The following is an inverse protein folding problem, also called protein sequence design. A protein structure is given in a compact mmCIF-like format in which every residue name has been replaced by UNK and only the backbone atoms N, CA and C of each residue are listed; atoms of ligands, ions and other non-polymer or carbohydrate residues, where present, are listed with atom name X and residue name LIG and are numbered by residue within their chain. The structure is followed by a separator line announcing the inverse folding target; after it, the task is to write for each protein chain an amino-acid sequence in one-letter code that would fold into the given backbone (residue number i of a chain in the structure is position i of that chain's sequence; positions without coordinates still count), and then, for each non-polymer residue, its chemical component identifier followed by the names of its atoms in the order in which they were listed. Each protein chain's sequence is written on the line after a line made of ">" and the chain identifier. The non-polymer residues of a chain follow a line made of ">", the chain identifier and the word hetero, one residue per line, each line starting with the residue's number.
data_IF_422199560875
#
_entry.id   IF_422199560875
#
_cell.length_a   1.000
_cell.length_b   1.000
_cell.length_c   1.000
_cell.angle_alpha   90.00
_cell.angle_beta   90.00
_cell.angle_gamma   90.00
#
_symmetry.space_group_name_H-M   'P 1'
#
loop_
_entity.id
_entity.type
_entity.pdbx_description
1 polymer ?
#
# COMPACT_ATOMS: atom_id res chain seq x y z
N UNK A 1 11.30 24.79 -18.06
CA UNK A 1 12.14 23.59 -17.45
C UNK A 1 11.19 22.67 -16.53
N UNK A 2 10.88 21.59 -16.87
CA UNK A 2 10.55 20.68 -16.17
C UNK A 2 11.28 19.78 -15.16
N UNK A 3 11.90 21.04 -14.09
CA UNK A 3 13.25 20.52 -13.22
C UNK A 3 12.31 19.93 -12.11
N UNK A 4 11.75 18.33 -11.88
CA UNK A 4 11.80 17.42 -11.16
C UNK A 4 10.63 16.44 -11.37
N UNK A 5 10.49 16.32 -12.86
CA UNK A 5 9.60 15.62 -13.22
C UNK A 5 10.39 14.20 -13.40
N UNK A 6 9.78 12.92 -12.76
CA UNK A 6 10.62 11.83 -13.07
C UNK A 6 9.79 10.77 -14.70
N UNK A 7 10.53 11.05 -15.12
CA UNK A 7 10.38 10.06 -16.78
C UNK A 7 10.18 8.90 -16.59
N UNK A 8 8.63 8.24 -16.71
CA UNK A 8 8.42 6.82 -16.12
C UNK A 8 9.62 5.88 -16.82
N UNK A 9 9.68 4.95 -16.15
CA UNK A 9 10.68 3.69 -17.21
C UNK A 9 9.35 3.06 -17.93
N UNK A 10 9.75 2.32 -19.00
CA UNK A 10 9.01 1.26 -19.14
C UNK A 10 8.46 0.81 -18.48
N UNK A 11 9.26 0.19 -17.42
CA UNK A 11 8.79 -1.38 -16.23
C UNK A 11 8.33 -0.42 -15.33
N UNK A 12 8.13 0.95 -15.03
CA UNK A 12 6.93 1.55 -13.99
C UNK A 12 5.25 1.66 -14.94
N UNK A 13 5.36 2.20 -16.44
CA UNK A 13 4.65 2.15 -17.06
C UNK A 13 3.91 0.56 -17.32
N UNK A 14 4.63 -0.75 -17.23
CA UNK A 14 3.92 -2.03 -17.06
C UNK A 14 3.32 -2.21 -15.50
N UNK A 15 3.42 -2.05 -14.53
CA UNK A 15 3.85 -1.86 -13.23
C UNK A 15 1.72 -1.35 -12.96
N UNK A 16 1.69 -0.02 -13.56
CA UNK A 16 0.93 0.89 -13.69
C UNK A 16 -0.59 0.67 -14.51
N UNK A 17 -0.04 -0.49 -15.43
CA UNK A 17 -1.13 -0.52 -16.79
C UNK A 17 -1.46 -2.07 -16.21
N UNK A 18 -0.31 -3.05 -15.80
CA UNK A 18 -0.62 -3.93 -15.04
C UNK A 18 -2.18 -4.12 -14.19
N UNK A 19 -1.48 -3.35 -13.25
CA UNK A 19 -2.33 -2.92 -11.73
C UNK A 19 -2.49 -1.60 -12.10
N UNK A 20 -3.44 -1.11 -12.11
CA UNK A 20 -4.06 0.70 -11.98
C UNK A 20 -4.13 0.93 -10.59
N UNK A 21 -3.31 2.33 -10.28
CA UNK A 21 -3.95 2.40 -8.62
C UNK A 21 -5.40 3.01 -9.05
N UNK A 22 -6.11 3.02 -8.14
CA UNK A 22 -7.04 3.61 -7.89
C UNK A 22 -8.03 3.69 -6.50
N UNK A 23 -8.44 4.69 -6.18
CA UNK A 23 -9.44 4.70 -4.76
C UNK A 23 -9.82 4.00 -4.35
N UNK A 24 -10.03 3.04 -3.30
CA UNK A 24 -10.49 1.92 -2.66
C UNK A 24 -11.53 2.22 -2.05
N UNK A 25 -13.13 1.55 -2.38
CA UNK A 25 -14.15 2.13 -2.46
C UNK A 25 -14.80 0.89 -0.97
N UNK A 26 -14.18 -0.43 -1.19
CA UNK A 26 -14.65 -1.22 -0.34
C UNK A 26 -13.35 -2.77 -0.42
N UNK A 27 -14.04 -3.93 0.50
CA UNK A 27 -13.49 -4.24 1.14
C UNK A 27 -12.40 -5.92 0.24
N UNK A 28 -13.17 -5.59 -1.03
CA UNK A 28 -12.61 -6.57 -2.09
C UNK A 28 -11.47 -5.77 -2.59
N UNK A 29 -11.65 -4.67 -3.41
CA UNK A 29 -10.96 -3.70 -3.51
C UNK A 29 -9.58 -3.33 -2.91
N UNK A 30 -9.88 -3.68 -1.10
CA UNK A 30 -8.38 -3.48 -0.38
C UNK A 30 -8.16 -4.81 -0.26
N UNK A 31 -8.17 -5.52 -0.39
CA UNK A 31 -7.71 -7.19 0.08
C UNK A 31 -6.89 -7.51 -1.91
N UNK A 32 -7.42 -7.12 -2.91
CA UNK A 32 -6.80 -6.97 -3.82
C UNK A 32 -5.42 -6.01 -3.96
N UNK A 33 -5.80 -4.58 -3.19
CA UNK A 33 -4.60 -3.79 -3.11
C UNK A 33 -3.02 -4.58 -2.37
N UNK A 34 -3.75 -5.03 -1.54
CA UNK A 34 -3.26 -5.59 -0.38
C UNK A 34 -2.18 -6.98 -1.43
N UNK A 35 -3.21 -7.79 -1.57
CA UNK A 35 -2.03 -8.76 -2.40
C UNK A 35 -0.89 -8.32 -3.07
N UNK A 36 -1.74 -7.18 -4.04
CA UNK A 36 -0.61 -7.02 -4.89
C UNK A 36 0.53 -6.08 -4.10
N UNK A 37 0.46 -5.06 -3.16
CA UNK A 37 1.50 -5.03 -2.64
C UNK A 37 2.45 -6.09 -2.26
N UNK A 38 2.15 -7.17 -1.40
CA UNK A 38 2.76 -8.26 -0.72
C UNK A 38 3.15 -9.04 -2.18
N UNK A 39 2.75 -9.46 -3.64
CA UNK A 39 3.61 -10.13 -4.45
C UNK A 39 4.70 -9.30 -4.81
N UNK A 40 4.76 -7.62 -4.57
CA UNK A 40 5.63 -7.04 -4.92
C UNK A 40 7.07 -7.03 -4.12
N UNK A 41 6.26 -6.77 -2.58
CA UNK A 41 7.23 -6.67 -1.28
C UNK A 41 8.39 -8.32 -1.28
N UNK A 42 7.08 -9.69 -1.59
CA UNK A 42 7.64 -11.06 -1.79
C UNK A 42 8.89 -11.31 -2.78
N UNK A 43 9.43 -10.29 -3.86
CA UNK A 43 10.46 -10.37 -4.53
C UNK A 43 11.98 -9.76 -3.30
N UNK A 44 11.46 -9.06 -2.76
CA UNK A 44 12.39 -8.74 -1.75
C UNK A 44 13.55 -7.61 -2.01
N UNK A 45 14.35 -7.45 -3.21
CA UNK A 45 15.29 -6.61 -3.48
C UNK A 45 14.16 -5.21 -4.99
N UNK A 46 13.71 -4.68 -3.89
CA UNK A 46 12.87 -3.56 -5.05
C UNK A 46 14.07 -2.28 -4.99
N UNK A 47 13.50 -2.04 -6.56
CA UNK A 47 14.13 -0.97 -7.80
C UNK A 47 13.09 0.12 -7.12
N UNK A 48 13.47 1.20 -7.69
CA UNK A 48 12.99 2.57 -7.45
C UNK A 48 11.49 2.81 -8.27
N UNK A 49 11.37 2.35 -9.25
CA UNK A 49 10.26 2.29 -9.71
C UNK A 49 9.06 1.65 -8.89
N UNK A 50 9.27 -0.03 -8.55
CA UNK A 50 8.64 -0.79 -7.20
C UNK A 50 8.27 0.16 -6.19
N UNK A 51 8.97 0.91 -5.68
CA UNK A 51 9.44 1.60 -4.34
C UNK A 51 8.42 3.14 -4.64
N UNK A 52 8.20 3.54 -6.27
CA UNK A 52 7.81 4.75 -6.15
C UNK A 52 6.01 4.02 -6.32
N UNK A 53 5.88 3.06 -6.97
CA UNK A 53 4.53 2.63 -7.10
C UNK A 53 3.63 1.97 -5.91
N UNK A 54 4.25 1.13 -5.25
CA UNK A 54 4.36 0.84 -3.84
C UNK A 54 3.82 2.10 -3.01
N UNK A 55 4.71 3.24 -2.92
CA UNK A 55 4.27 4.53 -2.18
C UNK A 55 2.67 4.60 -2.33
N UNK A 56 2.34 4.98 -3.77
CA UNK A 56 0.69 5.29 -3.99
C UNK A 56 0.47 4.29 -3.67
N UNK A 57 0.25 2.87 -3.60
CA UNK A 57 -0.83 1.94 -3.27
C UNK A 57 -0.94 2.01 -1.48
N UNK A 58 0.79 1.93 -0.70
CA UNK A 58 0.45 2.57 0.38
C UNK A 58 -0.27 3.89 1.15
N UNK A 59 -0.60 4.68 0.39
CA UNK A 59 -1.62 5.80 0.27
C UNK A 59 -2.52 5.63 0.02
N UNK A 60 -3.26 5.19 -0.53
CA UNK A 60 -4.66 4.38 -1.54
C UNK A 60 -4.86 3.32 0.32
N UNK A 61 -4.53 2.46 0.28
CA UNK A 61 -5.00 1.63 1.45
C UNK A 61 -4.79 2.21 2.78
N UNK A 62 -4.20 3.57 3.19
CA UNK A 62 -3.75 4.21 4.32
C UNK A 62 -5.37 5.11 4.16
N UNK A 63 -5.45 5.49 3.09
CA UNK A 63 -7.02 6.07 3.24
C UNK A 63 -8.41 6.04 3.09
N UNK A 64 -8.20 4.14 3.13
CA UNK A 64 -9.36 3.74 3.51
C UNK A 64 -9.26 3.00 4.45
N UNK A 65 -8.44 2.82 4.90
CA UNK A 65 -8.72 1.85 6.29
C UNK A 65 -8.77 3.25 7.37
N UNK A 66 -8.04 4.27 7.14
CA UNK A 66 -8.43 5.86 8.48
C UNK A 66 -9.55 5.98 8.62
N UNK A 67 -10.69 5.69 7.18
CA UNK A 67 -12.07 5.80 7.18
C UNK A 67 -12.78 5.01 7.81
N UNK A 68 -12.61 3.88 7.52
CA UNK A 68 -13.50 2.57 7.45
C UNK A 68 -12.93 1.41 8.91
N UNK A 69 -11.58 1.52 9.09
CA UNK A 69 -10.99 0.72 9.92
C UNK A 69 -10.31 2.12 11.08
N UNK A 70 -10.76 2.17 12.17
CA UNK A 70 -10.07 2.98 13.21
C UNK A 70 -9.18 2.27 13.85
N UNK A 71 -8.20 2.65 14.14
CA UNK A 71 -7.12 1.76 14.71
C UNK A 71 -7.88 1.99 16.41
N UNK A 72 -8.05 0.72 17.43
CA UNK A 72 -8.42 0.56 18.36
C UNK A 72 -7.59 1.42 19.44
N UNK A 73 -7.43 2.28 20.17
CA UNK A 73 -6.62 3.40 21.04
C UNK A 73 -6.54 1.53 22.08
N UNK A 74 -5.34 0.82 21.83
CA UNK A 74 -5.04 0.13 22.96
C UNK A 74 -3.72 0.74 23.98
N UNK A 75 -3.89 1.18 24.80
CA UNK A 75 -2.91 1.46 25.99
C UNK A 75 -2.35 0.33 27.15
N UNK A 76 -1.42 0.50 27.51
CA UNK A 76 -0.96 -0.11 28.76
C UNK A 76 -1.17 -1.58 28.89
N UNK A 77 -2.14 -1.96 29.70
CA UNK A 77 -1.91 -3.29 29.53
C UNK A 77 -3.24 -4.13 28.90
N UNK A 78 -4.07 -3.50 27.85
CA UNK A 78 -4.91 -3.71 27.25
C UNK A 78 -3.92 -4.18 26.08
N UNK A 79 -2.99 -3.47 25.33
CA UNK A 79 -2.18 -3.94 24.80
C UNK A 79 -1.75 -5.10 24.94
N UNK A 80 -1.06 -5.23 26.00
CA UNK A 80 -0.44 -6.42 26.71
C UNK A 80 -1.28 -7.94 26.30
N UNK A 81 -2.85 -7.41 26.76
CA UNK A 81 -3.39 -8.76 26.75
C UNK A 81 -3.80 -8.75 25.43
N UNK A 82 -4.16 -8.19 24.33
CA UNK A 82 -4.30 -8.15 22.78
C UNK A 82 -2.95 -9.07 21.94
N UNK A 83 -1.65 -9.04 22.49
CA UNK A 83 -0.77 -9.45 22.54
C UNK A 83 -0.77 -11.11 22.35
N UNK A 84 -1.40 -11.15 24.21
CA UNK A 84 -1.06 -12.41 24.52
C UNK A 84 -2.31 -13.40 24.19
N UNK A 85 -3.28 -13.06 23.74
CA UNK A 85 -4.19 -13.78 22.92
C UNK A 85 -3.81 -14.06 21.22
N UNK A 86 -3.11 -13.98 20.80
CA UNK A 86 -2.81 -14.53 19.65
C UNK A 86 -1.96 -15.57 19.79
#
# INVERSE_FOLDING_TARGET
>A
MMSGLKTPSNYYLELVTSFPPRPITNEEELIANQNRINFILDKGLLNEDEKDYLRVFGMLVYEYEEKHKPMPKLEGVDLLKAVMEE
#
